data_IF_637834362259
#
_entry.id   IF_637834362259
#
_cell.length_a   1.000
_cell.length_b   1.000
_cell.length_c   1.000
_cell.angle_alpha   90.00
_cell.angle_beta   90.00
_cell.angle_gamma   90.00
#
_symmetry.space_group_name_H-M   'P 1'
#
loop_
_entity.id
_entity.type
_entity.pdbx_description
1 polymer ?
#
# COMPACT_ATOMS: atom_id res chain seq x y z
N UNK A 1 -5.43 -11.24 -4.88
CA UNK A 1 -6.30 -12.46 -4.58
C UNK A 1 -7.58 -11.48 -5.02
N UNK A 2 -8.77 -11.97 -5.73
CA UNK A 2 -9.76 -11.67 -6.53
C UNK A 2 -10.77 -12.23 -5.00
N UNK A 3 -11.73 -11.74 -4.29
CA UNK A 3 -12.02 -12.16 -3.67
C UNK A 3 -13.41 -12.26 -3.58
N UNK A 4 -13.97 -11.99 -5.02
CA UNK A 4 -15.19 -11.90 -5.51
C UNK A 4 -15.07 -14.16 -5.80
N UNK A 5 -13.86 -14.52 -5.93
CA UNK A 5 -14.28 -15.92 -6.70
C UNK A 5 -13.21 -16.40 -5.73
N UNK A 6 -12.82 -16.07 -4.76
CA UNK A 6 -12.17 -16.95 -3.79
C UNK A 6 -12.43 -16.49 -2.56
N UNK A 7 -12.58 -17.50 -1.65
CA UNK A 7 -12.64 -17.34 -0.39
C UNK A 7 -11.19 -17.98 0.21
N UNK A 8 -11.09 -17.27 1.42
CA UNK A 8 -10.23 -17.48 1.99
C UNK A 8 -9.94 -17.20 4.13
N UNK A 9 -10.03 -18.59 4.47
CA UNK A 9 -10.39 -18.70 6.06
C UNK A 9 -9.87 -17.11 6.74
N UNK A 10 -9.10 -16.93 6.25
CA UNK A 10 -8.24 -15.69 7.31
C UNK A 10 -8.08 -13.88 6.80
N UNK A 11 -8.62 -14.25 5.26
CA UNK A 11 -8.77 -12.92 4.87
C UNK A 11 -9.95 -12.38 4.32
N UNK A 12 -10.96 -12.24 5.82
CA UNK A 12 -12.47 -11.69 5.52
C UNK A 12 -12.18 -10.01 4.62
N UNK A 13 -12.79 -10.10 3.47
CA UNK A 13 -13.38 -8.91 3.31
C UNK A 13 -14.70 -8.26 3.56
N UNK A 14 -14.20 -6.97 4.02
CA UNK A 14 -16.02 -6.21 4.54
C UNK A 14 -16.65 -5.49 3.54
N UNK A 15 -15.60 -5.42 2.01
CA UNK A 15 -15.57 -4.45 1.04
C UNK A 15 -14.47 -4.57 -0.18
N UNK A 16 -14.72 -4.08 -1.07
CA UNK A 16 -13.71 -3.86 -2.04
C UNK A 16 -12.92 -2.51 -2.40
N UNK A 17 -11.64 -1.81 -2.52
CA UNK A 17 -11.12 -3.16 -1.76
C UNK A 17 -10.72 -3.02 -0.45
N UNK A 18 -10.09 -4.06 -0.08
CA UNK A 18 -9.83 -4.04 1.27
C UNK A 18 -8.53 -4.75 1.06
N UNK A 19 -7.61 -4.18 1.75
CA UNK A 19 -5.47 -4.16 1.88
C UNK A 19 -5.66 -5.03 3.29
N UNK A 20 -5.07 -5.75 3.18
CA UNK A 20 -4.59 -7.16 4.62
C UNK A 20 -2.88 -7.40 4.94
N UNK A 21 -2.28 -6.63 5.72
CA UNK A 21 -1.55 -7.01 6.30
C UNK A 21 -0.78 -8.35 7.15
N UNK A 22 0.26 -9.13 6.54
CA UNK A 22 0.37 -10.35 7.21
C UNK A 22 1.81 -10.15 7.69
N UNK A 23 2.27 -9.84 8.98
CA UNK A 23 3.93 -9.75 9.54
C UNK A 23 4.81 -10.84 9.29
N UNK A 24 5.68 -10.78 8.90
CA UNK A 24 6.72 -12.41 8.96
C UNK A 24 6.71 -12.88 10.36
N UNK A 25 6.44 -14.40 10.08
CA UNK A 25 6.72 -14.54 11.75
C UNK A 25 5.83 -14.39 12.61
N UNK A 26 4.62 -14.00 12.20
CA UNK A 26 3.14 -13.96 13.00
C UNK A 26 2.36 -14.50 12.17
N UNK A 27 2.19 -16.09 12.21
CA UNK A 27 1.38 -16.59 11.43
C UNK A 27 0.31 -16.62 12.02
N UNK A 28 -0.25 -16.79 13.27
CA UNK A 28 -1.51 -17.09 14.05
C UNK A 28 -1.90 -15.90 14.14
N UNK A 29 -1.63 -14.89 14.17
CA UNK A 29 -2.37 -13.54 14.11
C UNK A 29 -3.15 -13.12 12.93
N UNK A 30 -4.28 -12.59 13.35
CA UNK A 30 -5.14 -11.65 12.84
C UNK A 30 -4.58 -10.66 11.87
N UNK A 31 -4.62 -10.35 10.19
CA UNK A 31 -3.95 -9.61 9.32
C UNK A 31 -4.42 -8.10 9.98
N UNK A 32 -3.38 -7.09 9.53
CA UNK A 32 -3.62 -5.92 10.25
C UNK A 32 -4.30 -5.23 8.82
N UNK A 33 -5.33 -4.73 9.02
CA UNK A 33 -5.99 -3.91 8.09
C UNK A 33 -5.39 -2.41 7.58
N UNK A 34 -5.11 -2.73 6.30
CA UNK A 34 -4.50 -0.77 6.18
C UNK A 34 -5.70 0.07 6.00
N UNK A 35 -6.03 0.89 6.97
CA UNK A 35 -7.03 2.25 7.09
C UNK A 35 -6.66 3.59 6.10
N UNK A 36 -5.16 3.80 6.00
CA UNK A 36 -4.97 4.79 5.46
C UNK A 36 -5.46 5.35 4.10
N UNK A 37 -4.61 6.51 3.44
CA UNK A 37 -4.93 6.34 2.35
C UNK A 37 -4.36 5.85 1.26
N UNK A 38 -4.85 5.45 0.16
CA UNK A 38 -4.53 4.64 -0.79
C UNK A 38 -3.33 5.10 -1.40
N UNK A 39 -2.26 5.80 -1.14
CA UNK A 39 -1.11 6.61 -1.84
C UNK A 39 0.20 5.45 -1.47
N UNK A 40 0.94 5.78 -2.90
CA UNK A 40 2.20 4.82 -2.61
C UNK A 40 2.80 5.27 -1.14
N UNK A 41 2.74 6.45 -0.97
CA UNK A 41 3.95 7.31 0.67
C UNK A 41 3.33 6.72 1.83
N UNK A 42 1.61 6.29 1.69
CA UNK A 42 1.09 5.96 3.02
C UNK A 42 1.36 3.99 3.19
N UNK A 43 1.15 3.56 1.97
CA UNK A 43 1.02 1.76 2.10
C UNK A 43 2.74 1.91 2.02
N UNK A 44 3.60 2.55 1.84
CA UNK A 44 5.11 2.71 2.31
C UNK A 44 5.24 2.89 3.90
N UNK A 45 4.76 4.22 4.55
CA UNK A 45 5.07 4.57 5.53
C UNK A 45 4.48 2.82 6.42
N UNK A 46 2.92 2.75 6.26
CA UNK A 46 2.77 1.59 6.70
C UNK A 46 3.22 0.30 6.42
N UNK A 47 4.15 -0.11 5.65
CA UNK A 47 4.49 -1.29 5.68
C UNK A 47 5.64 -1.56 5.83
N UNK A 48 6.77 0.22 6.06
CA UNK A 48 7.81 0.08 6.64
C UNK A 48 7.30 0.16 8.79
N UNK A 49 6.55 0.40 8.96
CA UNK A 49 5.79 0.26 10.79
C UNK A 49 5.55 -0.85 10.84
N UNK A 50 5.21 -1.50 9.98
CA UNK A 50 4.64 -3.26 10.32
C UNK A 50 5.55 -4.35 10.24
N UNK A 51 6.47 -4.37 9.08
CA UNK A 51 7.40 -4.80 8.89
C UNK A 51 8.43 -5.24 9.88
N UNK A 52 8.40 -6.42 10.36
CA UNK A 52 9.24 -7.38 10.76
C UNK A 52 10.38 -7.81 10.15
N UNK A 53 10.62 -7.38 8.67
CA UNK A 53 11.98 -7.60 8.25
C UNK A 53 12.53 -6.35 7.54
N UNK A 54 13.45 -5.66 8.36
CA UNK A 54 13.81 -4.11 7.08
C UNK A 54 13.97 -4.57 5.60
N UNK A 55 13.29 -3.50 5.51
CA UNK A 55 13.58 -3.40 3.59
C UNK A 55 13.74 -2.32 3.22
N UNK A 56 14.13 -1.56 1.70
CA UNK A 56 15.11 -0.57 1.21
C UNK A 56 13.98 -0.72 -0.22
N UNK A 57 13.60 0.19 -0.52
CA UNK A 57 12.62 0.42 -1.66
C UNK A 57 13.34 1.28 -2.64
N UNK A 58 13.73 0.09 -3.62
CA UNK A 58 14.60 0.26 -4.97
C UNK A 58 13.36 1.09 -5.92
N UNK A 59 14.14 2.50 -6.19
CA UNK A 59 13.20 3.69 -6.84
C UNK A 59 13.33 3.15 -8.39
N UNK A 60 12.28 2.51 -8.94
CA UNK A 60 12.48 2.56 -10.53
C UNK A 60 13.27 3.18 -11.10
N UNK A 61 13.87 3.22 -12.13
CA UNK A 61 14.28 4.69 -12.79
C UNK A 61 13.04 4.52 -13.84
N UNK A 62 12.52 5.40 -14.36
CA UNK A 62 11.10 5.92 -14.58
C UNK A 62 11.25 5.47 -15.83
N UNK A 63 10.68 4.46 -16.44
CA UNK A 63 9.81 4.54 -17.89
C UNK A 63 9.05 5.55 -18.22
N UNK A 64 9.64 6.37 -19.18
CA UNK A 64 8.38 7.35 -19.60
C UNK A 64 7.15 6.98 -20.63
N UNK A 65 6.49 7.14 -20.57
CA UNK A 65 4.82 6.85 -21.43
C UNK A 65 4.18 5.84 -21.44
N UNK A 66 2.72 5.51 -21.08
CA UNK A 66 1.59 6.21 -21.51
C UNK A 66 0.57 5.46 -20.79
N UNK A 67 -0.29 6.24 -20.25
CA UNK A 67 -1.58 6.85 -20.76
C UNK A 67 -2.36 7.23 -19.30
N UNK A 68 -2.85 8.92 -19.57
CA UNK A 68 -3.90 9.24 -18.75
C UNK A 68 -5.07 8.93 -18.33
N UNK A 69 -6.37 8.96 -17.70
CA UNK A 69 -7.15 9.64 -17.50
C UNK A 69 -8.03 9.46 -15.34
N UNK A 70 -7.23 10.32 -14.80
CA UNK A 70 -8.02 11.60 -14.13
C UNK A 70 -9.26 11.09 -13.35
N UNK A 71 -9.22 11.27 -12.18
CA UNK A 71 -9.13 12.47 -11.26
C UNK A 71 -9.13 12.27 -9.61
N UNK A 72 -8.78 13.33 -8.89
CA UNK A 72 -9.44 14.52 -8.10
C UNK A 72 -8.65 15.06 -7.89
N UNK A 73 -8.23 16.38 -7.87
CA UNK A 73 -7.44 17.81 -7.24
C UNK A 73 -7.36 17.69 -5.59
N UNK A 74 -5.92 18.15 -5.16
CA UNK A 74 -6.05 19.32 -4.16
C UNK A 74 -4.71 19.30 -4.12
N UNK A 75 -3.52 20.23 -4.92
CA UNK A 75 -3.67 22.02 -4.60
C UNK A 75 -2.14 22.12 -3.34
N UNK A 76 -1.60 22.59 -3.24
CA UNK A 76 -1.01 23.53 -2.45
C UNK A 76 0.55 23.09 -2.40
N UNK A 77 1.69 23.67 -3.32
CA UNK A 77 3.11 24.50 -3.22
C UNK A 77 3.68 23.77 -2.09
N UNK A 78 4.76 23.68 -2.64
CA UNK A 78 6.26 23.85 -2.64
C UNK A 78 7.59 24.24 -1.66
N UNK A 79 8.52 23.91 -2.08
CA UNK A 79 9.54 24.03 -1.56
C UNK A 79 10.54 22.55 -0.88
N UNK A 80 11.65 22.44 -0.49
CA UNK A 80 13.08 22.62 -1.23
C UNK A 80 14.17 21.17 -1.26
N UNK A 81 14.53 20.85 -2.14
CA UNK A 81 15.99 20.25 -2.42
C UNK A 81 16.78 21.14 -1.56
N UNK A 82 17.73 20.28 -0.93
CA UNK A 82 19.07 21.01 -0.37
C UNK A 82 19.70 19.22 0.13
N UNK A 83 20.81 18.83 -0.58
CA UNK A 83 21.91 17.95 0.05
C UNK A 83 21.90 16.88 1.87
#
# INVERSE_FOLDING_TARGET
>A
MDGTTNEHPRAKSDGYPTILFYPAGKKSFEPITFEGERTVVDLYKFIKKHASIPFKLKRQESRTESTRAEGVKSSGTNSKDEL
#
